data_IF_034482967261
#
_entry.id   IF_034482967261
#
_cell.length_a   1.000
_cell.length_b   1.000
_cell.length_c   1.000
_cell.angle_alpha   90.00
_cell.angle_beta   90.00
_cell.angle_gamma   90.00
#
_symmetry.space_group_name_H-M   'P 1'
#
loop_
_entity.id
_entity.type
_entity.pdbx_description
1 polymer ?
#
# COMPACT_ATOMS: atom_id res chain seq x y z
N UNK A 1 4.66 5.49 25.37
CA UNK A 1 4.74 5.53 23.64
C UNK A 1 5.12 4.57 22.85
N UNK A 2 5.95 3.80 23.52
CA UNK A 2 6.52 2.81 22.67
C UNK A 2 5.53 1.39 21.87
N UNK A 3 4.62 1.68 22.47
CA UNK A 3 3.19 0.53 22.03
C UNK A 3 2.82 0.93 20.78
N UNK A 4 2.68 2.29 20.66
CA UNK A 4 1.84 3.32 20.10
C UNK A 4 2.52 3.26 18.62
N UNK A 5 3.81 3.62 18.77
CA UNK A 5 4.66 3.34 17.39
C UNK A 5 4.99 2.06 16.78
N UNK A 6 4.74 1.51 17.90
CA UNK A 6 4.85 -0.33 17.14
C UNK A 6 3.66 -0.18 16.43
N UNK A 7 2.25 -0.38 16.91
CA UNK A 7 1.00 -0.23 16.42
C UNK A 7 1.20 0.38 15.02
N UNK A 8 0.98 1.78 14.66
CA UNK A 8 1.30 2.82 13.52
C UNK A 8 2.61 1.76 12.47
N UNK A 9 3.33 1.11 13.09
CA UNK A 9 4.27 0.30 11.81
C UNK A 9 3.93 -0.85 11.74
N UNK A 10 3.09 -1.41 12.10
CA UNK A 10 2.61 -2.85 12.20
C UNK A 10 1.18 -2.55 10.99
N UNK A 11 0.77 -1.32 11.38
CA UNK A 11 -0.40 -0.77 10.37
C UNK A 11 0.20 -0.34 8.98
N UNK A 12 1.70 0.17 9.07
CA UNK A 12 2.05 0.76 8.20
C UNK A 12 2.08 -0.28 6.95
N UNK A 13 3.20 -1.51 7.80
CA UNK A 13 3.75 -2.85 6.75
C UNK A 13 2.53 -3.42 6.74
N UNK A 14 1.67 -3.67 7.03
CA UNK A 14 -0.38 -4.23 7.03
C UNK A 14 -0.95 -4.12 5.57
N UNK A 15 -0.79 -2.45 5.93
CA UNK A 15 -1.14 -1.86 4.35
C UNK A 15 -0.25 -1.74 2.76
N UNK A 16 1.49 -1.57 3.20
CA UNK A 16 2.25 -1.79 2.07
C UNK A 16 1.95 -3.32 1.82
N UNK A 17 2.05 -4.28 2.63
CA UNK A 17 1.84 -5.30 1.84
C UNK A 17 0.58 -5.83 1.15
N UNK A 18 -0.59 -5.54 1.37
CA UNK A 18 -1.61 -5.33 0.87
C UNK A 18 -1.76 -4.61 -0.43
N UNK A 19 -1.27 -3.70 -0.51
CA UNK A 19 -0.92 -2.64 -1.49
C UNK A 19 -0.77 -3.41 -2.78
N UNK A 20 0.54 -4.39 -2.25
CA UNK A 20 1.80 -4.93 -3.49
C UNK A 20 0.55 -5.88 -3.69
N UNK A 21 -0.48 -6.37 -3.23
CA UNK A 21 -0.98 -7.28 -3.83
C UNK A 21 -2.56 -7.18 -5.10
N UNK A 22 -1.95 -5.76 -5.30
CA UNK A 22 -2.88 -5.62 -6.59
C UNK A 22 -2.91 -5.81 -8.22
N UNK A 23 -3.34 -6.33 -8.67
CA UNK A 23 -3.01 -6.82 -10.08
C UNK A 23 -2.37 -5.74 -10.96
N UNK A 24 -3.52 -4.93 -11.01
CA UNK A 24 -3.22 -3.53 -12.15
C UNK A 24 -1.58 -2.70 -11.31
N UNK A 25 -0.71 -2.49 -12.13
CA UNK A 25 0.24 -1.33 -11.95
C UNK A 25 -0.34 -0.11 -11.68
N UNK A 26 -1.29 0.39 -11.75
CA UNK A 26 -2.09 1.75 -11.47
C UNK A 26 -2.37 1.78 -10.05
N UNK A 27 -2.64 0.99 -9.67
CA UNK A 27 -3.65 0.61 -8.26
C UNK A 27 -2.49 0.22 -7.29
N UNK A 28 -1.53 -0.59 -7.48
CA UNK A 28 -0.34 -1.06 -6.99
C UNK A 28 0.33 0.20 -6.73
N UNK A 29 1.00 1.16 -7.90
CA UNK A 29 1.67 2.22 -7.57
C UNK A 29 1.49 3.11 -6.61
N UNK A 30 -0.05 3.57 -7.11
CA UNK A 30 -0.88 4.59 -6.55
C UNK A 30 -0.69 4.19 -5.21
N UNK A 31 -1.39 3.48 -4.93
CA UNK A 31 -1.23 2.81 -3.15
C UNK A 31 -0.47 2.97 -2.58
N UNK A 32 0.64 2.45 -3.01
CA UNK A 32 1.78 2.26 -2.20
C UNK A 32 2.58 3.96 -2.09
N UNK A 33 2.43 4.51 -3.25
CA UNK A 33 3.01 6.29 -3.40
C UNK A 33 2.08 6.44 -2.00
N UNK A 34 0.64 7.12 -2.15
CA UNK A 34 0.25 7.16 -1.13
C UNK A 34 -0.28 6.74 0.21
N UNK A 35 0.03 5.83 0.60
CA UNK A 35 0.16 5.12 1.62
C UNK A 35 2.05 5.62 2.53
N UNK A 36 2.58 5.72 1.75
CA UNK A 36 4.44 6.58 1.80
C UNK A 36 3.93 7.91 2.48
N UNK A 37 3.35 8.63 1.16
CA UNK A 37 3.54 9.85 1.96
C UNK A 37 2.46 10.43 2.60
N UNK A 38 0.65 9.75 2.91
CA UNK A 38 0.26 9.91 4.53
C UNK A 38 1.23 9.75 5.44
N UNK A 39 1.91 8.38 5.59
CA UNK A 39 3.02 8.39 7.13
C UNK A 39 3.59 9.43 7.26
N UNK A 40 4.15 9.70 5.80
CA UNK A 40 5.15 11.03 6.32
C UNK A 40 4.89 12.41 6.37
N UNK A 41 3.54 12.71 6.01
CA UNK A 41 2.71 13.82 6.15
C UNK A 41 2.49 13.94 7.83
N UNK A 42 2.00 13.05 8.36
CA UNK A 42 1.41 12.91 9.83
C UNK A 42 3.11 12.35 10.87
N UNK A 43 3.94 12.11 10.32
CA UNK A 43 4.80 11.97 11.14
C UNK A 43 5.26 12.58 12.51
N UNK A 44 5.04 14.23 12.61
CA UNK A 44 5.38 14.78 13.58
C UNK A 44 4.11 15.19 14.35
N UNK A 45 3.13 14.35 14.11
CA UNK A 45 1.66 15.14 14.33
C UNK A 45 1.64 14.66 16.13
N UNK A 46 1.53 16.01 16.57
CA UNK A 46 1.57 15.33 17.99
C UNK A 46 0.09 15.16 18.99
N UNK A 47 -0.80 15.50 18.55
CA UNK A 47 -1.95 15.30 18.29
C UNK A 47 -2.73 14.02 18.88
N UNK A 48 -3.11 13.80 19.80
CA UNK A 48 -3.33 12.58 20.20
C UNK A 48 -4.36 11.99 19.82
N UNK A 49 -5.70 12.82 19.85
CA UNK A 49 -7.35 12.54 19.21
C UNK A 49 -6.64 12.20 17.52
N UNK A 50 -6.51 13.54 16.98
CA UNK A 50 -5.96 12.95 15.60
C UNK A 50 -5.14 11.93 15.32
N UNK A 51 -4.20 11.35 15.71
CA UNK A 51 -3.37 10.02 15.59
C UNK A 51 -4.36 9.33 15.84
N UNK A 52 -5.26 9.32 16.34
CA UNK A 52 -5.96 8.13 17.13
C UNK A 52 -7.30 8.06 16.00
N UNK A 53 -8.08 8.75 15.05
CA UNK A 53 -8.83 9.37 14.14
C UNK A 53 -7.50 8.61 12.68
N UNK A 54 -6.41 9.05 12.63
CA UNK A 54 -5.50 8.31 11.66
C UNK A 54 -5.29 7.22 11.65
N UNK A 55 -5.28 6.59 12.79
CA UNK A 55 -5.08 4.84 12.89
C UNK A 55 -6.65 4.37 12.38
N UNK A 56 -7.85 5.10 12.96
CA UNK A 56 -9.55 4.29 12.77
C UNK A 56 -9.14 4.46 11.25
N UNK A 57 -9.11 6.13 10.48
CA UNK A 57 -8.97 5.80 9.26
C UNK A 57 -8.01 4.87 8.39
N UNK A 58 -6.79 4.79 8.87
CA UNK A 58 -5.84 4.07 8.07
C UNK A 58 -6.26 2.54 8.40
N UNK A 59 -6.54 1.97 9.46
CA UNK A 59 -8.20 0.43 9.76
C UNK A 59 -8.57 0.64 8.68
N UNK A 60 -9.50 1.30 7.97
CA UNK A 60 -10.74 1.72 7.34
C UNK A 60 -9.96 1.10 5.61
N UNK A 61 -9.07 1.76 5.92
CA UNK A 61 -8.54 1.91 4.35
C UNK A 61 -8.10 0.64 4.19
N UNK A 62 -7.29 -0.40 5.48
CA UNK A 62 -6.73 -1.35 5.29
C UNK A 62 -7.72 -2.20 4.95
N UNK A 63 -9.29 -2.36 5.45
CA UNK A 63 -10.10 -3.07 4.63
C UNK A 63 -10.40 -2.87 3.37
N UNK A 64 -10.58 -1.38 2.75
CA UNK A 64 -11.06 -1.37 1.80
C UNK A 64 -10.23 -1.62 0.51
N UNK A 65 -8.20 -1.87 1.14
CA UNK A 65 -7.68 -2.14 -0.45
C UNK A 65 -7.62 -3.71 -0.44
N UNK A 66 -7.92 -4.64 0.83
CA UNK A 66 -8.41 -5.90 1.01
C UNK A 66 -9.37 -6.24 -0.06
N UNK A 67 -10.92 -5.96 0.37
CA UNK A 67 -11.37 -5.95 -0.76
C UNK A 67 -11.50 -5.72 -2.35
N UNK A 68 -10.54 -4.13 -2.55
CA UNK A 68 -10.27 -3.81 -4.12
C UNK A 68 -9.52 -5.45 -4.84
N UNK A 69 -8.39 -5.70 -3.71
CA UNK A 69 -7.45 -6.51 -4.41
C UNK A 69 -8.31 -8.18 -4.63
N UNK A 70 -8.83 -8.17 -3.58
CA UNK A 70 -9.63 -9.63 -4.06
C UNK A 70 -10.69 -8.95 -5.42
N UNK A 71 -11.43 -8.12 -5.76
CA UNK A 71 -12.14 -7.74 -6.73
C UNK A 71 -11.29 -7.90 -7.76
N UNK A 72 -10.31 -7.04 -7.59
CA UNK A 72 -9.14 -6.65 -8.88
C UNK A 72 -8.93 -8.30 -9.28
N UNK A 73 -8.69 -9.11 -8.58
CA UNK A 73 -7.84 -10.41 -8.93
C UNK A 73 -9.24 -11.22 -9.51
N UNK A 74 -10.36 -11.13 -9.14
CA UNK A 74 -11.49 -11.70 -10.20
C UNK A 74 -11.61 -11.06 -11.08
N UNK A 75 -11.31 -9.86 -11.42
CA UNK A 75 -11.74 -9.22 -12.63
C UNK A 75 -9.82 -8.70 -12.83
N UNK A 76 -9.19 -9.42 -13.32
CA UNK A 76 -8.30 -9.11 -13.65
C UNK A 76 -8.27 -9.03 -15.41
N UNK A 77 -7.89 -7.37 -15.72
CA UNK A 77 -7.82 -7.68 -17.01
C UNK A 77 -6.64 -8.14 -17.88
N UNK A 78 -6.48 -7.68 -19.03
CA UNK A 78 -4.93 -7.76 -19.55
C UNK A 78 -3.57 -6.87 -18.91
N UNK A 79 -2.42 -7.23 -19.32
CA UNK A 79 -1.78 -6.79 -18.74
C UNK A 79 -1.21 -5.53 -19.52
N UNK A 80 -0.99 -4.57 -18.74
CA UNK A 80 -0.75 -2.75 -19.57
C UNK A 80 0.46 -3.04 -20.12
N UNK A 81 1.26 -1.81 -20.88
CA UNK A 81 2.23 -2.16 -22.30
C UNK A 81 3.36 -1.60 -21.04
N UNK A 82 2.90 -1.21 -19.91
CA UNK A 82 4.32 -0.75 -18.39
C UNK A 82 4.39 -2.21 -17.90
N UNK A 83 3.86 -2.92 -17.75
CA UNK A 83 3.90 -4.09 -16.88
C UNK A 83 4.33 -4.97 -17.91
N UNK A 84 4.20 -5.11 -19.07
CA UNK A 84 4.87 -6.54 -20.48
C UNK A 84 6.25 -5.47 -20.03
N UNK A 85 6.70 -4.43 -19.94
CA UNK A 85 8.37 -4.14 -20.39
C UNK A 85 9.19 -4.23 -19.24
N UNK A 86 8.04 -3.82 -17.88
CA UNK A 86 8.73 -3.70 -16.37
C UNK A 86 8.92 -5.76 -16.31
N UNK A 87 8.38 -6.55 -16.57
CA UNK A 87 8.44 -7.76 -16.34
C UNK A 87 9.67 -8.63 -17.23
N UNK A 88 10.05 -7.66 -18.36
CA UNK A 88 10.91 -7.96 -19.16
C UNK A 88 12.26 -7.82 -19.01
N UNK A 89 12.52 -6.21 -18.21
CA UNK A 89 13.72 -5.67 -17.39
C UNK A 89 14.09 -6.60 -16.11
N UNK A 90 13.34 -7.17 -15.34
CA UNK A 90 13.32 -7.84 -13.93
C UNK A 90 13.70 -9.44 -14.87
N UNK A 91 13.57 -9.98 -15.71
CA UNK A 91 14.00 -10.79 -16.51
C UNK A 91 15.75 -11.27 -16.89
N UNK A 92 15.77 -9.96 -17.31
CA UNK A 92 16.81 -9.82 -17.81
C UNK A 92 18.47 -9.36 -16.57
N UNK A 93 17.55 -8.60 -15.86
CA UNK A 93 18.74 -8.10 -14.43
C UNK A 93 18.77 -9.45 -13.58
N UNK A 94 17.77 -10.61 -13.64
CA UNK A 94 18.26 -11.97 -13.11
C UNK A 94 19.14 -12.84 -13.82
N UNK A 95 19.66 -12.52 -15.10
CA UNK A 95 20.49 -13.43 -15.62
C UNK A 95 21.92 -12.87 -15.63
N UNK A 96 22.11 -11.95 -14.65
CA UNK A 96 23.61 -12.09 -14.21
C UNK A 96 23.93 -11.86 -12.72
#
# INVERSE_FOLDING_TARGET
MAARSSEVLRLYKQLLREAKKFPSYMYRTYSLRRIKDAFREYREESDIQKIDDLLTYARSNLEIIKRQVVIGQMYRGPETVIEKHLESQKTECQSV
#
